data_IF_053055718492
#
_entry.id   IF_053055718492
#
_cell.length_a   1.000
_cell.length_b   1.000
_cell.length_c   1.000
_cell.angle_alpha   90.00
_cell.angle_beta   90.00
_cell.angle_gamma   90.00
#
_symmetry.space_group_name_H-M   'P 1'
#
loop_
_entity.id
_entity.type
_entity.pdbx_description
1 polymer ?
#
# COMPACT_ATOMS: atom_id res chain seq x y z
N UNK A 1 2.94 -18.10 -8.62
CA UNK A 1 2.91 -16.74 -9.05
C UNK A 1 2.13 -16.05 -7.78
N UNK A 2 1.27 -17.64 -7.54
CA UNK A 2 0.18 -16.65 -6.29
C UNK A 2 0.90 -16.92 -5.08
N UNK A 3 2.42 -17.58 -4.79
CA UNK A 3 2.89 -17.11 -3.81
C UNK A 3 3.52 -16.17 -3.43
N UNK A 4 4.03 -15.00 -4.45
CA UNK A 4 4.55 -13.65 -4.30
C UNK A 4 3.43 -12.89 -3.97
N UNK A 5 1.83 -13.12 -4.42
CA UNK A 5 0.68 -12.64 -4.29
C UNK A 5 0.51 -12.28 -3.07
N UNK A 6 0.35 -13.74 -2.26
CA UNK A 6 0.40 -13.74 -1.12
C UNK A 6 1.70 -13.40 -0.20
N UNK A 7 2.84 -13.42 -0.18
CA UNK A 7 4.29 -13.02 0.29
C UNK A 7 3.62 -11.26 0.50
N UNK A 8 3.34 -10.32 -0.50
CA UNK A 8 3.35 -9.25 -0.89
C UNK A 8 2.05 -8.70 0.29
N UNK A 9 0.94 -9.72 0.43
CA UNK A 9 -0.19 -9.43 1.36
C UNK A 9 0.02 -9.72 2.64
N UNK A 10 0.98 -10.51 3.16
CA UNK A 10 1.25 -10.50 4.23
C UNK A 10 2.62 -9.13 4.89
N UNK A 11 3.27 -8.99 3.67
CA UNK A 11 3.79 -7.47 4.26
C UNK A 11 2.71 -6.51 4.83
N UNK A 12 1.98 -5.93 3.51
CA UNK A 12 0.51 -5.25 3.82
C UNK A 12 0.19 -5.46 5.60
N UNK A 13 -0.11 -6.78 5.82
CA UNK A 13 -0.70 -7.13 7.20
C UNK A 13 0.01 -6.68 8.08
N UNK A 14 1.29 -6.63 8.06
CA UNK A 14 2.29 -6.83 8.75
C UNK A 14 2.13 -5.06 8.94
N UNK A 15 2.45 -4.44 7.90
CA UNK A 15 2.38 -2.71 7.73
C UNK A 15 1.31 -2.46 8.55
N UNK A 16 -0.13 -2.90 8.70
CA UNK A 16 -1.13 -2.02 8.83
C UNK A 16 -1.15 -2.21 10.12
N UNK A 17 -0.60 -3.81 11.02
CA UNK A 17 -0.39 -4.27 12.73
C UNK A 17 0.32 -3.26 12.97
N UNK A 18 1.78 -2.54 12.19
CA UNK A 18 2.59 -1.65 12.71
C UNK A 18 2.00 -0.46 12.70
N UNK A 19 0.94 0.02 11.82
CA UNK A 19 0.20 1.06 11.94
C UNK A 19 -0.80 1.27 13.44
N UNK A 20 -1.22 0.24 13.80
CA UNK A 20 -1.84 -0.11 15.11
C UNK A 20 -1.45 -0.10 15.86
N UNK A 21 -0.31 -0.51 15.97
CA UNK A 21 0.85 -0.48 17.39
C UNK A 21 1.29 0.90 17.72
N UNK A 22 1.45 1.68 16.33
CA UNK A 22 2.05 3.09 16.80
C UNK A 22 1.01 3.97 17.09
N UNK A 23 -0.14 3.92 16.81
CA UNK A 23 -1.49 4.62 17.43
C UNK A 23 -1.82 4.19 18.79
N UNK A 24 -1.88 2.71 19.29
CA UNK A 24 -2.11 2.42 20.89
C UNK A 24 -1.01 3.08 21.55
N UNK A 25 0.39 3.52 21.14
CA UNK A 25 1.36 3.82 21.65
C UNK A 25 1.33 5.83 22.24
N UNK A 26 1.20 6.09 20.82
CA UNK A 26 0.31 7.80 20.89
C UNK A 26 -0.45 7.41 21.90
N UNK A 27 -1.74 7.12 21.85
CA UNK A 27 -2.98 7.14 22.83
C UNK A 27 -2.34 6.49 24.27
N UNK A 28 -1.37 5.53 24.56
CA UNK A 28 -1.09 5.18 25.81
C UNK A 28 0.34 6.32 26.12
N UNK A 29 0.64 6.95 25.38
CA UNK A 29 1.63 8.51 25.64
C UNK A 29 0.59 9.35 26.17
N UNK A 30 -0.36 9.85 25.74
CA UNK A 30 -1.54 10.90 25.93
C UNK A 30 -1.85 10.59 27.00
N UNK A 31 -2.35 9.30 27.32
CA UNK A 31 -3.01 9.05 28.57
C UNK A 31 -1.94 9.15 29.65
N UNK A 32 -0.66 8.67 29.36
CA UNK A 32 0.40 9.27 30.95
C UNK A 32 0.57 10.39 31.39
N UNK A 33 0.52 11.44 30.12
CA UNK A 33 0.95 12.64 30.04
C UNK A 33 -0.45 13.42 30.52
N UNK A 34 -1.58 12.82 30.46
CA UNK A 34 -3.12 13.19 30.84
C UNK A 34 -2.91 12.37 32.63
N UNK A 35 -2.20 11.57 33.51
CA UNK A 35 -2.21 10.88 34.34
C UNK A 35 -2.95 10.01 34.56
N UNK A 36 -3.96 9.46 33.27
CA UNK A 36 -4.62 8.07 33.59
C UNK A 36 -4.02 6.87 33.64
N UNK A 37 -3.54 6.84 34.28
CA UNK A 37 -2.96 5.32 34.27
C UNK A 37 -3.50 3.97 34.12
N UNK A 38 -4.49 3.82 34.42
CA UNK A 38 -5.44 2.91 33.93
C UNK A 38 -5.31 2.61 32.92
N UNK A 39 -5.67 3.54 31.62
CA UNK A 39 -6.09 3.63 30.32
C UNK A 39 -4.79 3.57 29.86
N UNK A 40 -3.30 3.87 30.25
CA UNK A 40 -2.47 4.01 29.90
C UNK A 40 -1.68 2.54 29.99
N UNK A 41 -2.13 1.74 31.44
CA UNK A 41 -2.00 0.53 31.59
C UNK A 41 -2.56 -0.68 30.50
N UNK A 42 -4.17 -0.51 29.61
CA UNK A 42 -4.86 -1.37 28.90
C UNK A 42 -4.12 -1.08 27.85
N UNK A 43 -3.86 0.61 27.32
CA UNK A 43 -3.05 0.73 26.18
C UNK A 43 -1.89 0.09 25.88
N UNK A 44 -1.03 -0.09 27.17
CA UNK A 44 0.17 -1.21 27.20
C UNK A 44 0.36 -2.42 26.94
N UNK A 45 -0.72 -2.96 27.67
CA UNK A 45 -1.12 -4.49 27.50
C UNK A 45 -1.70 -4.78 26.22
N UNK A 46 -2.26 -4.29 25.93
CA UNK A 46 -2.64 -3.94 24.07
C UNK A 46 -2.08 -3.88 23.07
N UNK A 47 -1.21 -3.02 23.58
CA UNK A 47 0.07 -2.70 22.51
C UNK A 47 0.96 -3.92 22.73
N UNK A 48 1.59 -4.80 23.62
CA UNK A 48 2.27 -5.56 23.84
C UNK A 48 1.42 -6.61 22.78
N UNK A 49 0.23 -7.70 23.26
CA UNK A 49 -0.33 -8.58 22.41
C UNK A 49 -0.64 -8.09 21.02
N UNK A 50 -0.63 -6.51 20.68
CA UNK A 50 -0.63 -6.80 19.26
C UNK A 50 1.22 -7.05 18.61
N UNK A 51 2.18 -6.46 19.84
CA UNK A 51 3.13 -6.79 18.80
C UNK A 51 3.42 -8.71 18.84
N UNK A 52 3.46 -9.05 19.92
CA UNK A 52 3.10 -10.92 19.91
C UNK A 52 1.87 -11.23 18.46
N UNK A 53 1.09 -10.51 18.58
CA UNK A 53 0.57 -11.09 16.91
C UNK A 53 0.85 -10.53 15.82
N UNK A 54 1.74 -9.49 15.54
CA UNK A 54 2.40 -9.09 14.53
C UNK A 54 3.68 -9.72 14.12
N UNK A 55 4.72 -10.70 15.24
CA UNK A 55 5.53 -11.67 15.37
C UNK A 55 4.94 -12.90 14.81
N UNK A 56 3.73 -13.09 15.36
CA UNK A 56 3.25 -14.87 14.68
C UNK A 56 2.84 -14.49 12.97
N UNK A 57 2.31 -13.49 12.94
CA UNK A 57 1.96 -12.68 11.15
C UNK A 57 3.12 -12.87 10.31
N UNK A 58 4.64 -12.82 11.09
CA UNK A 58 5.80 -12.43 10.39
C UNK A 58 6.28 -13.99 10.60
N UNK A 59 6.27 -14.76 11.46
CA UNK A 59 6.57 -16.26 11.26
C UNK A 59 5.41 -16.63 10.09
N UNK A 60 4.10 -16.75 10.23
CA UNK A 60 3.72 -17.03 9.15
C UNK A 60 4.26 -16.98 7.62
N UNK A 61 4.51 -15.64 7.63
CA UNK A 61 5.05 -15.23 6.44
C UNK A 61 6.21 -15.82 6.30
N UNK A 62 7.07 -15.71 6.88
CA UNK A 62 8.62 -16.61 6.49
C UNK A 62 7.68 -18.68 6.36
N UNK A 63 7.23 -19.26 7.02
CA UNK A 63 6.56 -20.60 7.07
C UNK A 63 6.31 -20.49 5.17
N UNK A 64 5.52 -19.60 5.15
CA UNK A 64 5.08 -19.25 3.60
C UNK A 64 6.14 -19.41 2.53
N UNK A 65 6.96 -18.54 3.00
CA UNK A 65 8.10 -18.47 2.19
C UNK A 65 9.21 -19.94 1.80
N UNK A 66 8.96 -20.69 3.15
CA UNK A 66 10.24 -21.50 3.23
C UNK A 66 9.47 -22.38 2.51
N UNK A 67 7.72 -22.68 2.32
CA UNK A 67 6.92 -23.73 2.02
C UNK A 67 7.08 -23.92 0.51
N UNK A 68 7.75 -22.60 -0.11
CA UNK A 68 7.58 -22.45 -1.58
C UNK A 68 8.86 -21.85 -2.10
N UNK A 69 10.05 -21.52 -1.32
CA UNK A 69 11.22 -21.72 -1.28
C UNK A 69 12.35 -22.92 -1.37
N UNK A 70 11.35 -24.08 -1.41
CA UNK A 70 12.47 -25.63 -1.03
C UNK A 70 12.49 -25.69 -2.90
N UNK A 71 11.51 -25.41 -4.09
CA UNK A 71 11.32 -25.40 -5.22
C UNK A 71 12.87 -24.79 -6.05
N UNK A 72 13.41 -23.81 -5.72
CA UNK A 72 14.29 -23.15 -6.13
C UNK A 72 15.79 -23.25 -5.36
N UNK A 73 16.97 -24.08 -6.04
CA UNK A 73 18.89 -23.85 -5.39
C UNK A 73 18.76 -22.61 -5.02
N UNK A 74 19.08 -22.27 -3.66
CA UNK A 74 19.52 -20.77 -3.69
C UNK A 74 21.12 -20.61 -3.68
N UNK A 75 21.44 -19.43 -4.52
CA UNK A 75 23.07 -18.93 -4.36
C UNK A 75 23.02 -17.82 -3.05
N UNK A 76 23.87 -17.77 -2.40
CA UNK A 76 23.72 -17.21 -1.09
C UNK A 76 24.13 -15.93 -1.01
N UNK A 77 23.06 -14.72 -0.25
CA UNK A 77 23.35 -13.82 0.13
C UNK A 77 23.82 -12.79 1.19
N UNK A 78 24.24 -11.74 1.11
CA UNK A 78 25.41 -11.07 1.90
C UNK A 78 24.72 -10.03 2.80
N UNK A 79 24.66 -9.97 3.90
CA UNK A 79 24.26 -9.28 5.53
C UNK A 79 23.87 -7.75 5.36
N UNK A 80 22.76 -7.89 6.33
CA UNK A 80 21.53 -6.88 6.02
C UNK A 80 22.39 -5.47 6.98
N UNK A 81 21.99 -4.08 6.73
CA UNK A 81 21.94 -2.59 6.87
C UNK A 81 20.62 -2.71 8.02
N UNK A 82 21.35 -1.24 8.93
CA UNK A 82 19.85 -1.17 10.06
C UNK A 82 18.48 -0.35 9.91
N UNK A 83 17.92 -0.67 10.83
CA UNK A 83 16.16 -0.19 10.78
C UNK A 83 15.97 1.07 11.07
N UNK A 84 15.53 1.97 10.18
CA UNK A 84 15.36 3.40 10.73
C UNK A 84 13.58 3.61 11.06
N UNK A 85 13.27 4.30 11.96
CA UNK A 85 12.13 4.84 12.80
C UNK A 85 10.70 4.87 11.82
N UNK A 86 9.83 4.29 12.69
CA UNK A 86 8.72 4.61 12.64
C UNK A 86 7.99 6.01 11.91
N UNK A 87 6.76 6.24 11.07
CA UNK A 87 6.18 7.33 10.60
C UNK A 87 5.11 7.78 10.79
N UNK A 88 4.27 8.74 10.93
CA UNK A 88 3.01 9.27 11.69
C UNK A 88 1.64 8.77 10.55
N UNK A 89 1.10 8.67 11.00
CA UNK A 89 -0.50 8.29 10.13
C UNK A 89 -1.28 9.08 9.64
N UNK A 90 -1.90 9.41 8.38
CA UNK A 90 -2.84 10.65 7.69
C UNK A 90 -1.89 11.69 6.72
N UNK A 91 -0.55 10.95 6.71
CA UNK A 91 0.31 11.32 5.68
C UNK A 91 0.60 11.34 4.24
N UNK A 92 -0.80 10.47 4.03
CA UNK A 92 -0.26 9.33 2.70
C UNK A 92 -1.43 10.39 1.33
N UNK A 93 -1.32 9.95 0.17
CA UNK A 93 -2.45 10.49 -0.52
C UNK A 93 -3.44 9.40 -0.70
N UNK A 94 -4.65 9.60 -0.48
CA UNK A 94 -6.10 8.16 -0.41
C UNK A 94 -5.67 7.76 -1.64
N UNK A 95 -6.63 6.50 -1.70
CA UNK A 95 -6.41 5.59 -2.99
C UNK A 95 -6.97 6.45 -3.43
N UNK A 96 -8.28 6.72 -3.12
CA UNK A 96 -8.98 7.24 -4.73
C UNK A 96 -8.81 8.53 -5.39
N UNK A 97 -7.49 9.18 -4.94
CA UNK A 97 -7.16 10.18 -5.47
C UNK A 97 -6.16 9.64 -6.53
N UNK A 98 -6.07 8.05 -6.99
CA UNK A 98 -5.43 7.68 -7.87
C UNK A 98 -6.39 6.96 -8.71
N UNK A 99 -7.86 6.47 -8.60
CA UNK A 99 -8.33 6.25 -9.83
C UNK A 99 -8.67 6.88 -10.98
N UNK A 100 -8.45 8.09 -11.05
CA UNK A 100 -8.86 9.03 -12.36
C UNK A 100 -7.17 8.85 -13.04
N UNK A 101 -6.43 9.22 -12.25
CA UNK A 101 -5.09 9.74 -13.04
C UNK A 101 -4.54 8.18 -13.53
N UNK A 102 -4.98 6.86 -13.42
CA UNK A 102 -4.98 5.47 -13.15
C UNK A 102 -5.64 5.13 -14.37
N UNK A 103 -7.01 5.63 -14.81
CA UNK A 103 -7.62 5.50 -16.08
C UNK A 103 -7.51 6.17 -16.98
N UNK A 104 -7.01 7.45 -16.70
CA UNK A 104 -6.50 8.45 -17.49
C UNK A 104 -5.48 7.79 -18.50
N UNK A 105 -4.28 7.57 -17.87
CA UNK A 105 -3.09 6.78 -18.02
C UNK A 105 -3.40 5.79 -19.24
N UNK A 106 -4.36 4.97 -18.56
CA UNK A 106 -4.95 4.19 -19.26
C UNK A 106 -5.01 4.34 -21.03
N UNK A 107 -6.42 5.10 -20.56
CA UNK A 107 -6.85 5.74 -22.44
C UNK A 107 -5.79 6.15 -23.01
N UNK A 108 -4.92 6.96 -22.75
CA UNK A 108 -3.99 7.98 -22.95
C UNK A 108 -2.87 6.55 -23.68
N UNK A 109 -2.55 5.32 -22.79
CA UNK A 109 -1.79 4.30 -23.28
C UNK A 109 -2.62 3.68 -24.67
N UNK A 110 -3.86 3.72 -25.03
CA UNK A 110 -4.52 2.61 -25.93
C UNK A 110 -5.03 1.92 -25.56
N UNK A 111 -5.41 2.21 -23.92
CA UNK A 111 -6.21 1.24 -23.00
C UNK A 111 -5.92 -0.44 -22.43
N UNK A 112 -4.85 -0.65 -22.58
CA UNK A 112 -3.85 -1.73 -22.49
C UNK A 112 -1.97 -1.13 -22.59
N UNK A 113 -1.64 -1.30 -21.17
CA UNK A 113 -0.28 -1.03 -21.00
C UNK A 113 0.19 -2.01 -19.69
N UNK A 114 1.84 -1.96 -19.63
CA UNK A 114 2.67 -2.63 -18.76
C UNK A 114 2.55 -1.75 -17.54
N UNK A 115 2.27 -2.06 -16.96
CA UNK A 115 2.04 -1.59 -15.30
C UNK A 115 2.84 -0.34 -14.86
N UNK A 116 4.34 -0.47 -15.23
CA UNK A 116 5.46 0.43 -15.15
C UNK A 116 4.93 1.64 -15.64
N UNK A 117 4.30 1.41 -17.08
CA UNK A 117 4.48 2.45 -18.34
C UNK A 117 3.12 3.71 -17.86
N UNK A 118 2.21 2.48 -16.91
CA UNK A 118 1.04 3.47 -16.37
C UNK A 118 1.59 3.88 -14.86
N UNK A 119 2.10 3.20 -14.01
CA UNK A 119 2.42 4.52 -13.07
C UNK A 119 3.74 5.41 -13.75
N UNK A 120 3.90 5.09 -14.53
CA UNK A 120 5.56 6.82 -14.44
C UNK A 120 4.30 7.63 -15.33
N UNK A 121 3.21 7.67 -15.65
CA UNK A 121 1.92 8.61 -16.08
C UNK A 121 1.45 9.20 -14.99
N UNK A 122 0.83 7.78 -14.31
CA UNK A 122 0.38 8.52 -12.99
C UNK A 122 1.31 9.09 -12.48
N UNK A 123 2.18 9.30 -11.87
CA UNK A 123 3.47 9.85 -11.38
C UNK A 123 3.36 11.57 -11.86
N UNK A 124 3.27 11.54 -13.05
CA UNK A 124 3.10 13.00 -13.47
C UNK A 124 1.98 13.99 -13.50
N UNK A 125 0.86 12.89 -13.37
CA UNK A 125 -0.85 13.43 -13.11
C UNK A 125 -0.83 13.82 -11.83
N UNK A 126 -0.41 13.31 -11.31
CA UNK A 126 -0.70 13.28 -9.29
C UNK A 126 0.28 13.84 -8.42
N UNK A 127 1.73 14.03 -9.37
CA UNK A 127 2.64 14.96 -8.66
C UNK A 127 2.65 16.50 -7.98
N UNK A 128 1.92 17.10 -8.22
CA UNK A 128 1.08 17.88 -7.66
C UNK A 128 0.35 17.48 -5.84
N UNK A 129 -0.13 16.28 -5.79
CA UNK A 129 -0.98 15.90 -5.13
C UNK A 129 0.10 15.01 -4.10
N UNK A 130 0.83 14.55 -4.76
CA UNK A 130 1.93 13.62 -3.72
C UNK A 130 2.80 14.49 -2.86
N UNK A 131 2.33 13.83 -1.39
CA UNK A 131 3.63 14.81 -0.49
C UNK A 131 4.68 13.98 -0.23
N UNK A 132 5.85 14.28 1.12
CA UNK A 132 6.95 14.05 1.22
C UNK A 132 6.81 12.50 1.56
N UNK A 133 5.85 11.83 2.33
CA UNK A 133 5.61 10.54 2.34
C UNK A 133 5.73 9.81 1.20
N UNK A 134 4.43 9.85 0.52
CA UNK A 134 4.01 9.63 -1.04
C UNK A 134 5.71 9.38 -1.54
N UNK A 135 6.50 10.15 -2.17
CA UNK A 135 7.48 10.58 -1.88
C UNK A 135 8.73 9.63 -1.58
N UNK A 136 8.74 9.04 -0.36
CA UNK A 136 9.85 8.29 0.31
C UNK A 136 9.10 6.69 -0.21
N UNK A 137 10.42 6.50 -0.30
CA UNK A 137 11.07 4.51 -0.75
C UNK A 137 10.85 3.72 0.06
N UNK A 138 10.01 2.60 -0.09
CA UNK A 138 9.85 1.41 0.96
C UNK A 138 11.13 1.09 1.64
N UNK A 139 11.22 1.01 2.91
CA UNK A 139 12.19 0.63 3.27
C UNK A 139 12.80 -0.92 3.26
N UNK A 140 12.09 -1.74 2.47
CA UNK A 140 12.12 -3.21 1.87
C UNK A 140 12.67 -2.97 0.97
N UNK A 141 12.09 -2.23 -0.33
CA UNK A 141 12.89 -1.51 -1.47
C UNK A 141 13.32 -0.50 -1.80
N UNK A 142 14.60 0.03 -2.18
CA UNK A 142 14.88 1.56 -2.05
C UNK A 142 14.42 2.24 -3.36
N UNK A 143 14.13 0.95 -4.51
CA UNK A 143 13.71 1.80 -5.46
C UNK A 143 11.81 1.87 -6.06
N UNK A 144 11.02 1.32 -4.94
CA UNK A 144 9.95 1.66 -5.25
C UNK A 144 9.68 2.55 -4.49
N UNK A 145 9.20 3.97 -4.58
CA UNK A 145 8.23 4.87 -4.04
C UNK A 145 7.22 4.25 -3.30
N UNK A 146 6.54 4.75 -2.12
CA UNK A 146 5.23 4.17 -1.75
C UNK A 146 3.87 4.40 -2.53
N UNK A 147 4.04 5.40 -2.83
CA UNK A 147 2.95 6.23 -3.78
C UNK A 147 2.28 5.11 -4.83
N UNK A 148 3.51 4.41 -5.71
CA UNK A 148 3.58 2.86 -6.68
C UNK A 148 2.78 1.99 -5.81
N UNK A 149 2.86 1.73 -4.55
CA UNK A 149 1.73 0.95 -4.19
C UNK A 149 0.45 1.03 -3.54
N UNK A 150 0.33 2.48 -3.27
CA UNK A 150 -0.99 3.10 -2.92
C UNK A 150 -1.61 2.74 -4.87
N UNK A 151 -1.26 3.22 -5.75
CA UNK A 151 -1.58 3.62 -6.62
C UNK A 151 -2.18 1.84 -7.15
N UNK A 152 -1.42 0.98 -7.00
CA UNK A 152 -1.09 -0.87 -6.90
C UNK A 152 -2.97 -1.11 -6.01
N UNK A 153 -2.79 -0.44 -5.18
CA UNK A 153 -4.09 -0.68 -4.03
C UNK A 153 -5.10 -0.46 -4.78
N UNK A 154 -5.48 0.77 -5.15
CA UNK A 154 -6.45 1.82 -5.99
C UNK A 154 -6.78 0.73 -7.38
N UNK A 155 -5.88 0.05 -8.28
CA UNK A 155 -5.80 -1.01 -8.95
C UNK A 155 -7.35 -2.21 -8.47
N UNK A 156 -6.18 -2.78 -7.35
CA UNK A 156 -6.90 -3.96 -6.94
C UNK A 156 -8.36 -3.62 -6.71
N UNK A 157 -8.58 -2.53 -5.96
CA UNK A 157 -10.17 -1.89 -5.84
C UNK A 157 -10.87 -2.38 -6.85
N UNK A 158 -10.31 -0.91 -7.84
CA UNK A 158 -10.98 -1.27 -9.32
C UNK A 158 -11.01 -2.27 -10.41
N UNK A 159 -10.51 -3.32 -10.18
CA UNK A 159 -11.06 -4.30 -10.66
C UNK A 159 -12.14 -5.18 -10.15
N UNK A 160 -11.88 -4.87 -8.54
CA UNK A 160 -13.07 -5.27 -8.03
C UNK A 160 -15.02 -4.96 -8.25
N UNK A 161 -14.33 -3.97 -8.42
CA UNK A 161 -15.67 -2.87 -8.75
C UNK A 161 -15.95 -2.88 -10.60
N UNK A 162 -15.14 -3.63 -11.01
CA UNK A 162 -15.25 -4.26 -12.67
C UNK A 162 -14.69 -2.53 -13.77
N UNK A 163 -14.14 -1.54 -13.19
CA UNK A 163 -12.98 -0.46 -13.45
C UNK A 163 -12.42 -0.60 -14.58
N UNK A 164 -11.33 -2.07 -13.87
CA UNK A 164 -9.98 -2.74 -14.74
C UNK A 164 -10.21 -4.10 -14.57
N UNK A 165 -9.53 -4.35 -16.11
CA UNK A 165 -10.16 -5.93 -16.30
C UNK A 165 -9.19 -6.54 -15.11
N UNK A 166 -9.91 -8.24 -14.85
CA UNK A 166 -9.28 -9.01 -14.03
C UNK A 166 -8.47 -9.96 -15.09
N UNK A 167 -8.70 -9.80 -15.88
CA UNK A 167 -8.39 -10.85 -16.93
C UNK A 167 -7.01 -10.39 -17.87
N UNK A 168 -6.73 -9.27 -17.75
CA UNK A 168 -5.40 -8.98 -18.40
C UNK A 168 -4.06 -9.55 -18.15
N UNK A 169 -3.14 -9.71 -19.43
CA UNK A 169 -1.87 -10.19 -19.23
C UNK A 169 -0.86 -9.90 -17.83
N UNK A 170 0.03 -10.67 -17.34
CA UNK A 170 0.47 -10.39 -15.75
C UNK A 170 1.30 -8.98 -16.47
N UNK A 171 1.31 -8.27 -15.68
CA UNK A 171 2.32 -7.01 -15.21
C UNK A 171 1.44 -6.14 -16.55
N UNK A 172 0.78 -6.43 -17.06
CA UNK A 172 -0.20 -5.20 -17.94
C UNK A 172 -1.44 -4.68 -16.91
N UNK A 173 -1.83 -3.40 -17.21
CA UNK A 173 -3.26 -3.39 -16.64
C UNK A 173 -4.02 -2.80 -17.77
N UNK A 174 -5.37 -3.07 -18.01
CA UNK A 174 -6.36 -2.37 -19.00
C UNK A 174 -7.92 -2.08 -18.33
N UNK A 175 -8.16 -0.98 -19.04
CA UNK A 175 -9.31 -0.44 -19.10
C UNK A 175 -10.40 -1.28 -19.42
N UNK A 176 -11.78 -1.45 -18.74
CA UNK A 176 -13.07 -1.61 -18.88
C UNK A 176 -14.09 -0.96 -19.88
N UNK A 177 -14.90 -1.33 -20.50
CA UNK A 177 -15.68 -0.44 -20.88
C UNK A 177 -16.51 0.60 -19.85
N UNK A 178 -16.45 -0.10 -18.25
CA UNK A 178 -17.10 0.24 -17.46
C UNK A 178 -16.65 1.17 -16.59
N UNK A 179 -14.95 1.36 -17.25
CA UNK A 179 -13.63 2.49 -16.41
C UNK A 179 -13.86 3.73 -17.27
N UNK A 180 -14.13 3.41 -18.84
CA UNK A 180 -14.38 4.16 -19.56
C UNK A 180 -15.14 5.09 -19.40
N UNK A 181 -16.57 4.56 -19.29
CA UNK A 181 -17.82 5.46 -18.89
C UNK A 181 -17.30 6.20 -17.45
N UNK A 182 -16.95 5.76 -16.09
CA UNK A 182 -16.52 6.16 -15.05
C UNK A 182 -15.66 7.73 -15.04
N UNK A 183 -14.53 7.05 -16.23
CA UNK A 183 -13.83 8.18 -16.23
C UNK A 183 -14.54 9.43 -16.69
N UNK A 184 -15.12 9.17 -18.14
CA UNK A 184 -16.59 10.03 -18.88
C UNK A 184 -16.64 10.87 -17.31
N UNK A 185 -17.43 10.57 -16.33
CA UNK A 185 -18.52 11.30 -15.65
C UNK A 185 -17.81 12.02 -15.02
N UNK A 186 -16.47 11.15 -14.24
CA UNK A 186 -15.74 12.40 -13.53
C UNK A 186 -14.65 13.16 -14.24
N UNK A 187 -14.54 13.24 -15.21
CA UNK A 187 -13.74 13.96 -16.09
C UNK A 187 -14.25 15.78 -16.57
N UNK A 188 -15.51 15.40 -16.17
CA UNK A 188 -16.25 16.99 -16.42
C UNK A 188 -16.55 17.80 -15.23
N UNK A 189 -16.23 16.94 -13.90
CA UNK A 189 -16.07 18.30 -13.00
C UNK A 189 -15.44 18.09 -12.12
N UNK A 190 -14.54 19.00 -11.69
CA UNK A 190 -13.57 19.35 -10.86
C UNK A 190 -14.09 19.38 -9.85
N UNK A 191 -14.48 18.43 -8.83
CA UNK A 191 -15.26 18.01 -7.28
C UNK A 191 -14.15 19.09 -6.27
N UNK A 192 -14.23 20.78 -6.42
CA UNK A 192 -14.16 21.57 -5.78
C UNK A 192 -15.11 21.53 -5.32
N UNK A 193 -15.64 21.44 -3.54
CA UNK A 193 -16.22 22.40 -3.01
C UNK A 193 -15.63 22.79 -1.74
N UNK A 194 -14.65 24.17 -1.77
CA UNK A 194 -14.42 24.93 -0.20
C UNK A 194 -15.89 25.82 -0.04
N UNK A 195 -16.39 24.94 1.46
CA UNK A 195 -16.81 26.28 2.01
C UNK A 195 -16.99 25.10 3.48
#
# INVERSE_FOLDING_TARGET
>A
MLQNEVAVAFDIVLEEIENAIAALNREGAQAFEESKYDIARDLMEKGSQMTAFRNRVKDLQKEWQNIFAAIVPQKPQRRKAPRHKKLQHGLRTPEDEFRIPILQSLVELGGSAPMNNVLDKVERLVSDKLNAYDRQTLPSDPTVFRWRNTAQWARATMVKEGLLSSNSPRGVWEITDTGRVFLAQHAVHPTHPST
#
